data_IF_406438230114
#
_entry.id   IF_406438230114
#
_cell.length_a   1.000
_cell.length_b   1.000
_cell.length_c   1.000
_cell.angle_alpha   90.00
_cell.angle_beta   90.00
_cell.angle_gamma   90.00
#
_symmetry.space_group_name_H-M   'P 1'
#
loop_
_entity.id
_entity.type
_entity.pdbx_description
1 polymer ?
#
# COMPACT_ATOMS: atom_id res chain seq x y z
N UNK A 1 -10.98 25.73 -28.33
CA UNK A 1 -10.01 26.52 -28.76
C UNK A 1 -8.80 27.26 -27.98
N UNK A 2 -9.95 27.47 -27.33
CA UNK A 2 -9.04 28.72 -25.81
C UNK A 2 -7.99 27.43 -25.37
N UNK A 3 -8.72 26.18 -24.90
CA UNK A 3 -7.78 25.26 -23.93
C UNK A 3 -6.21 24.75 -24.84
N UNK A 4 -6.42 24.83 -26.25
CA UNK A 4 -5.63 24.43 -26.67
C UNK A 4 -4.32 25.62 -27.22
N UNK A 5 -4.87 27.13 -27.38
CA UNK A 5 -4.00 28.17 -26.95
C UNK A 5 -2.75 27.84 -25.65
N UNK A 6 -4.26 27.69 -24.41
CA UNK A 6 -3.10 27.73 -23.02
C UNK A 6 -2.08 26.35 -23.02
N UNK A 7 -2.47 25.62 -23.99
CA UNK A 7 -1.80 24.09 -23.72
C UNK A 7 -0.07 24.35 -24.89
N UNK A 8 -0.33 25.53 -26.05
CA UNK A 8 1.08 25.80 -26.14
C UNK A 8 1.38 26.92 -25.73
N UNK A 9 1.22 27.70 -24.65
CA UNK A 9 1.79 28.49 -23.60
C UNK A 9 2.62 27.66 -22.48
N UNK A 10 2.53 26.43 -22.53
CA UNK A 10 2.72 25.05 -21.69
C UNK A 10 3.76 24.55 -21.87
N UNK A 11 5.08 24.43 -21.81
CA UNK A 11 6.10 23.28 -21.77
C UNK A 11 5.59 21.95 -21.30
N UNK A 12 4.67 21.37 -22.94
CA UNK A 12 4.39 19.48 -22.66
C UNK A 12 5.36 18.88 -23.81
N UNK A 13 6.26 18.21 -23.34
CA UNK A 13 6.93 17.22 -23.88
C UNK A 13 6.61 15.54 -23.49
N UNK A 14 6.29 14.94 -24.69
CA UNK A 14 5.97 13.44 -24.42
C UNK A 14 6.76 12.33 -25.69
N UNK A 15 6.65 11.41 -25.75
CA UNK A 15 7.45 10.55 -26.96
C UNK A 15 6.41 10.45 -27.83
N UNK A 16 5.17 10.42 -27.07
CA UNK A 16 3.78 9.54 -27.40
C UNK A 16 2.51 10.73 -27.91
N UNK A 17 3.36 12.11 -28.08
CA UNK A 17 2.78 13.24 -28.63
C UNK A 17 1.34 12.88 -29.33
N UNK A 18 1.42 12.35 -30.35
CA UNK A 18 0.53 12.09 -31.37
C UNK A 18 -0.16 10.84 -31.85
N UNK A 19 0.06 10.01 -30.80
CA UNK A 19 -0.59 8.48 -30.43
C UNK A 19 -1.98 8.57 -30.00
N UNK A 20 -2.77 7.87 -29.84
CA UNK A 20 -4.40 7.90 -29.75
C UNK A 20 -4.43 6.85 -28.60
N UNK A 21 -3.90 5.65 -28.87
CA UNK A 21 -3.96 4.49 -27.43
C UNK A 21 -4.24 5.19 -26.13
N UNK A 22 -2.80 6.11 -25.86
CA UNK A 22 -2.97 6.39 -24.50
C UNK A 22 -3.77 7.53 -24.06
N UNK A 23 -4.15 8.75 -24.90
CA UNK A 23 -5.33 9.50 -24.70
C UNK A 23 -6.70 8.68 -24.60
N UNK A 24 -7.13 8.01 -25.52
CA UNK A 24 -8.44 7.28 -25.51
C UNK A 24 -8.17 6.04 -24.59
N UNK A 25 -7.54 5.56 -24.14
CA UNK A 25 -7.57 4.96 -22.52
C UNK A 25 -7.66 5.75 -21.34
N UNK A 26 -7.12 6.68 -21.43
CA UNK A 26 -7.31 7.96 -20.49
C UNK A 26 -8.92 8.51 -20.60
N UNK A 27 -9.37 8.61 -21.66
CA UNK A 27 -11.12 9.05 -21.51
C UNK A 27 -11.72 7.79 -20.88
N UNK A 28 -11.38 6.54 -21.53
CA UNK A 28 -12.00 5.72 -21.18
C UNK A 28 -11.80 5.23 -19.82
N UNK A 29 -10.79 4.99 -18.81
CA UNK A 29 -10.76 5.06 -17.55
C UNK A 29 -11.41 5.96 -16.86
N UNK A 30 -11.47 7.35 -17.46
CA UNK A 30 -12.24 8.85 -16.47
C UNK A 30 -13.75 8.61 -16.56
N UNK A 31 -14.26 7.99 -17.66
CA UNK A 31 -15.48 7.60 -17.43
C UNK A 31 -15.87 6.04 -16.33
N UNK A 32 -14.70 5.14 -16.58
CA UNK A 32 -15.04 4.05 -15.88
C UNK A 32 -15.32 4.54 -14.26
N UNK A 33 -13.95 5.50 -14.14
CA UNK A 33 -14.08 6.42 -12.87
C UNK A 33 -15.04 6.94 -12.41
N UNK A 34 -16.16 7.48 -13.46
CA UNK A 34 -17.20 8.21 -12.79
C UNK A 34 -17.77 7.58 -12.84
N UNK A 35 -18.58 6.56 -13.64
CA UNK A 35 -19.72 5.55 -13.59
C UNK A 35 -19.51 4.44 -12.15
N UNK A 36 -18.44 3.97 -11.62
CA UNK A 36 -18.10 3.41 -10.78
C UNK A 36 -18.17 4.34 -9.51
N UNK A 37 -18.11 5.30 -9.70
CA UNK A 37 -17.57 6.38 -8.49
C UNK A 37 -16.36 6.01 -7.38
N UNK A 38 -15.48 5.13 -8.55
CA UNK A 38 -14.08 4.66 -7.84
C UNK A 38 -13.09 5.26 -6.76
N UNK A 39 -13.55 6.58 -6.71
CA UNK A 39 -12.53 7.40 -5.67
C UNK A 39 -13.55 7.47 -4.46
N UNK A 40 -14.43 7.07 -4.77
CA UNK A 40 -15.53 6.91 -2.91
C UNK A 40 -15.05 5.20 -2.07
N UNK A 41 -15.20 4.39 -3.59
CA UNK A 41 -15.07 3.24 -2.75
C UNK A 41 -13.87 3.11 -2.67
N UNK A 42 -12.93 2.83 -3.17
CA UNK A 42 -11.47 2.87 -3.09
C UNK A 42 -10.76 3.67 -1.35
N UNK A 43 -11.76 5.28 -1.08
CA UNK A 43 -11.73 5.59 0.15
C UNK A 43 -12.14 4.91 1.04
N UNK A 44 -13.19 4.39 0.65
CA UNK A 44 -14.08 3.30 1.94
C UNK A 44 -13.30 2.47 2.21
N UNK A 45 -12.80 1.16 0.87
CA UNK A 45 -11.88 -0.17 1.23
C UNK A 45 -10.63 0.50 1.88
N UNK A 46 -10.25 1.54 1.97
CA UNK A 46 -8.69 1.96 2.78
C UNK A 46 -9.41 2.69 4.27
N UNK A 47 -10.02 2.93 4.44
CA UNK A 47 -10.68 3.28 5.77
C UNK A 47 -11.30 1.80 6.36
N UNK A 48 -11.74 0.91 6.17
CA UNK A 48 -11.76 -0.20 6.25
C UNK A 48 -10.62 -1.32 7.02
N UNK A 49 -9.83 -0.91 5.87
CA UNK A 49 -7.96 -1.48 6.12
C UNK A 49 -7.62 -0.94 7.23
N UNK A 50 -7.50 0.84 7.34
CA UNK A 50 -7.82 1.82 8.46
C UNK A 50 -7.56 1.16 9.74
N UNK A 51 -9.25 1.09 9.69
CA UNK A 51 -9.48 0.16 11.08
C UNK A 51 -9.14 -1.18 11.45
N UNK A 52 -8.87 -1.76 10.54
CA UNK A 52 -8.31 -2.92 11.13
C UNK A 52 -6.75 -2.84 11.14
N UNK A 53 -5.71 -2.45 10.33
CA UNK A 53 -4.81 -2.28 11.34
C UNK A 53 -5.00 -1.79 12.57
N UNK A 54 -5.32 -1.10 13.13
CA UNK A 54 -5.29 0.09 14.04
C UNK A 54 -6.39 -1.66 15.54
N UNK A 55 -7.23 -1.94 14.33
CA UNK A 55 -7.46 -2.99 15.75
C UNK A 55 -6.77 -4.29 16.20
N UNK A 56 -5.51 -4.14 15.12
CA UNK A 56 -4.40 -5.46 15.09
C UNK A 56 -3.27 -5.20 15.72
N UNK A 57 -3.25 -3.61 15.79
CA UNK A 57 -2.13 -3.06 16.69
C UNK A 57 -2.26 -3.12 18.25
N UNK A 58 -3.83 -2.67 18.43
CA UNK A 58 -4.08 -2.37 19.86
C UNK A 58 -4.76 -3.55 20.26
N UNK A 59 -5.23 -4.95 19.35
CA UNK A 59 -4.92 -6.64 19.98
C UNK A 59 -3.23 -6.73 20.41
N UNK A 60 -2.32 -6.26 19.94
CA UNK A 60 -0.75 -7.45 19.93
C UNK A 60 -0.06 -5.88 20.67
N UNK A 61 -0.83 -4.61 21.03
CA UNK A 61 -0.08 -3.84 21.89
C UNK A 61 1.34 -3.35 21.16
N UNK A 62 1.25 -3.07 19.79
CA UNK A 62 1.82 -2.67 18.90
C UNK A 62 2.16 -0.90 18.82
N UNK A 63 2.87 -0.51 18.59
CA UNK A 63 2.79 1.35 18.24
C UNK A 63 2.79 1.86 17.22
N UNK A 64 1.72 1.48 16.77
CA UNK A 64 1.54 1.60 14.95
C UNK A 64 0.76 2.59 14.76
N UNK A 65 1.67 3.85 13.76
CA UNK A 65 1.11 4.33 13.36
C UNK A 65 0.70 4.54 11.48
N UNK A 66 -0.47 5.58 11.61
CA UNK A 66 -1.27 4.96 10.61
C UNK A 66 -0.84 6.66 9.20
N UNK A 67 -0.56 6.60 8.38
CA UNK A 67 -0.40 7.77 7.98
C UNK A 67 -0.82 7.76 6.14
N UNK A 68 -0.91 8.71 5.09
CA UNK A 68 -1.52 9.20 3.73
C UNK A 68 -2.98 8.86 4.11
N UNK A 69 -3.68 9.18 2.22
CA UNK A 69 -4.74 9.39 2.13
C UNK A 69 -5.52 8.05 2.75
N UNK A 70 -7.09 7.51 2.38
CA UNK A 70 -7.13 6.02 2.54
C UNK A 70 -7.21 5.49 1.54
N UNK A 71 -7.73 6.03 0.12
CA UNK A 71 -7.24 5.43 -1.14
C UNK A 71 -5.34 4.63 -1.40
N UNK A 72 -4.67 5.35 -0.26
CA UNK A 72 -3.14 5.08 -0.81
C UNK A 72 -2.56 5.18 0.94
N UNK A 73 -3.10 4.34 1.70
CA UNK A 73 -2.65 4.15 3.03
C UNK A 73 -1.36 3.22 3.23
N UNK A 74 -0.66 4.00 4.26
CA UNK A 74 0.33 3.12 4.50
C UNK A 74 0.54 2.94 6.85
N UNK A 75 1.54 2.08 6.92
CA UNK A 75 1.58 2.13 8.91
C UNK A 75 3.04 2.26 8.79
N UNK A 76 3.35 2.21 10.13
CA UNK A 76 4.57 2.28 10.08
C UNK A 76 4.58 1.84 12.20
N UNK A 77 5.40 1.06 12.21
CA UNK A 77 5.31 0.13 13.75
C UNK A 77 6.83 1.53 13.94
N UNK A 78 6.60 1.86 15.14
CA UNK A 78 7.48 3.05 15.59
C UNK A 78 8.87 2.14 16.52
N UNK A 79 9.82 1.53 16.72
CA UNK A 79 11.06 0.31 16.28
C UNK A 79 11.59 0.31 15.51
N UNK A 80 12.92 0.34 16.34
CA UNK A 80 14.61 0.53 16.04
C UNK A 80 14.31 -0.76 14.84
N UNK A 81 13.68 -1.57 15.51
CA UNK A 81 13.67 -3.12 14.11
C UNK A 81 12.49 -2.95 12.62
N UNK A 82 12.26 -1.74 12.45
CA UNK A 82 10.98 -1.26 11.81
C UNK A 82 11.36 -2.38 9.88
N UNK A 83 12.50 -2.00 9.87
CA UNK A 83 13.28 -2.84 8.41
C UNK A 83 13.18 -4.21 8.84
N UNK A 84 13.27 -5.21 9.42
CA UNK A 84 12.79 -6.35 9.78
C UNK A 84 11.41 -6.75 9.63
N UNK A 85 10.68 -5.81 10.52
CA UNK A 85 9.63 -6.30 10.66
C UNK A 85 8.26 -6.19 9.44
N UNK A 86 9.55 -5.01 8.52
CA UNK A 86 8.35 -4.90 7.26
C UNK A 86 9.18 -6.25 6.49
N UNK A 87 9.95 -6.21 6.20
CA UNK A 87 10.44 -7.34 5.84
C UNK A 87 10.03 -8.73 5.80
N UNK A 88 9.55 -9.19 7.59
CA UNK A 88 8.91 -10.17 8.19
C UNK A 88 7.35 -10.59 7.47
N UNK A 89 6.85 -9.21 7.54
CA UNK A 89 5.38 -9.12 7.11
C UNK A 89 5.46 -9.45 5.33
N UNK A 90 6.70 -8.21 4.68
CA UNK A 90 6.18 -9.14 3.47
C UNK A 90 6.26 -10.39 2.65
N UNK A 91 7.26 -11.20 3.84
CA UNK A 91 7.65 -12.40 3.58
C UNK A 91 6.62 -13.77 4.07
N UNK A 92 5.96 -13.26 5.18
CA UNK A 92 4.93 -13.87 5.17
C UNK A 92 3.46 -13.77 4.91
N UNK A 93 3.29 -12.64 4.62
CA UNK A 93 2.20 -12.15 3.16
C UNK A 93 2.54 -12.77 2.25
N UNK A 94 3.49 -12.78 1.45
CA UNK A 94 3.82 -13.32 0.27
C UNK A 94 3.87 -14.94 0.42
N UNK A 95 4.10 -15.91 1.09
CA UNK A 95 4.10 -17.11 1.35
C UNK A 95 2.41 -17.70 1.50
N UNK A 96 1.57 -16.51 1.49
CA UNK A 96 0.10 -16.38 1.60
C UNK A 96 -0.43 -16.06 0.49
N UNK A 97 0.09 -15.66 -0.69
CA UNK A 97 -0.37 -15.10 -1.87
C UNK A 97 -1.00 -13.87 -1.40
N UNK A 98 -0.35 -12.97 -0.77
CA UNK A 98 -0.85 -11.65 -1.12
C UNK A 98 0.74 -10.31 -1.18
N UNK A 99 0.88 -10.18 -2.22
CA UNK A 99 2.28 -9.07 -2.51
C UNK A 99 1.72 -7.83 -1.38
N UNK A 100 2.19 -7.88 -0.29
CA UNK A 100 1.77 -7.24 0.80
C UNK A 100 3.09 -6.48 1.68
N UNK A 101 2.97 -5.03 2.08
CA UNK A 101 4.06 -5.24 3.01
C UNK A 101 3.53 -3.67 3.95
N UNK A 102 3.87 -2.30 3.99
CA UNK A 102 3.30 -1.28 4.73
C UNK A 102 2.14 -0.31 4.27
N UNK A 103 2.13 -0.52 2.80
CA UNK A 103 1.43 -0.11 2.36
C UNK A 103 0.27 -0.66 0.97
N UNK A 104 -1.00 -0.11 1.25
CA UNK A 104 -1.56 -0.51 0.44
C UNK A 104 -2.29 0.65 -0.75
N UNK A 105 -2.08 0.49 -1.77
CA UNK A 105 -2.86 0.76 -3.02
C UNK A 105 -4.32 0.29 -3.81
N UNK A 106 -5.38 0.94 -2.89
CA UNK A 106 -6.59 0.60 -2.81
C UNK A 106 -7.01 0.53 -4.35
N UNK A 107 -7.98 -0.48 -4.54
CA UNK A 107 -8.64 -0.34 -5.83
C UNK A 107 -10.17 -1.09 -5.76
N UNK A 108 -10.37 -0.73 -6.40
CA UNK A 108 -12.04 -1.24 -6.93
C UNK A 108 -12.20 -2.74 -7.08
N UNK A 109 -10.97 -3.76 -7.45
CA UNK A 109 -11.22 -4.96 -7.12
C UNK A 109 -10.78 -5.46 -5.74
N UNK A 110 -10.97 -4.83 -4.32
CA UNK A 110 -10.59 -5.37 -3.13
C UNK A 110 -11.73 -5.13 -2.65
N UNK A 111 -12.38 -6.55 -2.73
CA UNK A 111 -13.91 -6.44 -1.82
C UNK A 111 -13.80 -7.03 -0.40
N UNK A 112 -14.35 -6.87 0.08
CA UNK A 112 -14.46 -6.64 1.49
C UNK A 112 -13.66 -7.99 2.10
N UNK A 113 -14.87 -8.83 1.23
CA UNK A 113 -13.88 -10.68 1.62
C UNK A 113 -12.46 -10.23 1.61
N UNK A 114 -11.90 -9.90 0.23
CA UNK A 114 -10.22 -10.11 0.62
C UNK A 114 -9.58 -9.19 1.18
N UNK A 115 -10.38 -7.89 1.95
CA UNK A 115 -9.88 -7.08 2.78
C UNK A 115 -10.10 -7.87 4.06
N UNK A 116 -11.18 -8.70 4.27
CA UNK A 116 -10.86 -9.33 5.56
C UNK A 116 -10.36 -10.35 5.79
N UNK A 117 -10.03 -11.44 4.86
CA UNK A 117 -8.71 -12.10 4.68
C UNK A 117 -7.41 -11.78 5.07
N UNK A 118 -6.89 -10.68 4.24
CA UNK A 118 -5.85 -9.78 4.27
C UNK A 118 -5.41 -9.65 5.72
N UNK A 119 -6.82 -9.57 6.35
CA UNK A 119 -6.55 -8.52 8.12
C UNK A 119 -6.19 -9.77 9.10
N UNK A 120 -7.20 -10.84 8.59
CA UNK A 120 -7.23 -12.37 8.84
C UNK A 120 -5.18 -13.00 9.24
N UNK A 121 -4.92 -12.98 8.02
CA UNK A 121 -3.57 -13.44 7.52
C UNK A 121 -2.30 -12.50 8.11
N UNK A 122 -3.02 -11.11 8.43
CA UNK A 122 -1.88 -10.64 9.08
C UNK A 122 -1.88 -10.46 10.72
N UNK A 123 -2.76 -10.96 11.24
CA UNK A 123 -3.11 -10.82 12.38
C UNK A 123 -2.23 -11.73 13.41
N UNK A 124 -1.70 -12.63 12.79
CA UNK A 124 -0.43 -13.78 13.25
C UNK A 124 0.52 -13.07 13.35
N UNK A 125 1.08 -12.35 12.72
CA UNK A 125 2.47 -11.76 11.77
C UNK A 125 2.41 -10.64 12.71
N UNK A 126 1.42 -9.75 13.59
CA UNK A 126 1.71 -9.09 14.38
C UNK A 126 1.61 -9.39 15.46
N UNK A 127 1.60 -10.53 15.85
CA UNK A 127 1.11 -11.62 17.37
C UNK A 127 3.35 -11.84 17.43
N UNK A 128 4.06 -12.49 16.24
CA UNK A 128 5.09 -13.03 16.09
C UNK A 128 6.07 -11.24 16.29
N UNK A 129 5.67 -10.33 15.84
CA UNK A 129 5.96 -9.16 16.39
C UNK A 129 6.18 -8.25 17.24
N UNK A 130 4.84 -8.75 18.09
CA UNK A 130 4.84 -8.27 19.40
C UNK A 130 5.56 -9.10 20.63
N UNK A 131 5.93 -10.06 19.87
CA UNK A 131 6.91 -11.11 20.87
C UNK A 131 8.19 -10.64 20.95
N UNK A 132 8.48 -9.99 19.31
CA UNK A 132 9.55 -9.56 19.45
C UNK A 132 10.38 -8.37 19.72
N UNK A 133 9.03 -7.52 19.89
CA UNK A 133 9.18 -6.21 20.91
C UNK A 133 9.65 -6.69 22.05
N UNK A 134 9.03 -7.85 22.80
CA UNK A 134 9.14 -8.65 24.08
C UNK A 134 10.52 -9.14 24.20
N UNK A 135 11.54 -9.55 23.17
CA UNK A 135 12.55 -10.10 23.41
C UNK A 135 12.64 -11.46 22.51
N UNK A 136 11.74 -11.75 21.47
CA UNK A 136 11.80 -12.86 20.77
C UNK A 136 12.83 -12.51 19.60
N UNK A 137 13.78 -12.94 18.96
CA UNK A 137 14.58 -12.95 18.12
C UNK A 137 14.46 -13.08 16.65
N UNK A 138 14.28 -11.79 16.20
CA UNK A 138 13.46 -11.46 15.03
C UNK A 138 14.36 -11.94 13.48
N UNK A 139 15.55 -12.01 13.81
CA UNK A 139 16.53 -12.64 12.88
C UNK A 139 16.19 -14.16 12.44
N UNK A 140 16.37 -14.96 13.41
CA UNK A 140 15.41 -16.24 13.52
C UNK A 140 14.22 -16.73 12.56
N UNK A 141 13.59 -15.61 12.44
CA UNK A 141 12.26 -15.54 11.82
C UNK A 141 12.05 -15.17 10.40
N UNK A 142 13.52 -14.46 9.68
CA UNK A 142 14.08 -14.21 8.64
C UNK A 142 14.46 -15.34 7.41
N UNK A 143 14.09 -15.31 6.50
CA UNK A 143 14.46 -16.46 5.32
C UNK A 143 15.67 -15.60 4.24
N UNK A 144 15.61 -14.73 4.32
CA UNK A 144 16.42 -13.50 3.78
C UNK A 144 16.53 -12.31 3.97
N UNK A 145 17.98 -11.86 3.62
CA UNK A 145 18.12 -10.29 3.76
C UNK A 145 17.21 -9.05 4.13
N UNK A 146 17.50 -8.45 5.20
CA UNK A 146 16.29 -7.38 5.51
C UNK A 146 16.37 -6.43 4.43
N UNK A 147 14.96 -5.99 4.37
CA UNK A 147 15.10 -4.62 2.83
C UNK A 147 15.84 -3.29 3.15
N UNK A 148 16.40 -3.06 2.57
CA UNK A 148 17.02 -1.38 2.19
C UNK A 148 16.13 -0.26 2.71
N UNK A 149 16.34 0.27 3.99
CA UNK A 149 15.84 1.36 4.47
C UNK A 149 16.49 2.56 3.25
N UNK A 150 15.67 3.60 2.51
CA UNK A 150 16.11 4.59 1.77
C UNK A 150 16.92 4.77 0.51
N UNK A 151 17.17 5.13 -0.35
CA UNK A 151 17.47 5.02 -2.20
C UNK A 151 18.85 5.35 -2.12
N UNK A 152 20.14 4.66 -1.31
CA UNK A 152 21.60 4.39 -2.19
C UNK A 152 21.65 4.33 -3.38
N UNK A 153 22.31 5.10 -4.08
CA UNK A 153 23.14 4.78 -5.00
C UNK A 153 24.34 3.97 -5.00
N UNK A 154 24.04 2.60 -6.13
CA UNK A 154 25.31 1.45 -6.27
C UNK A 154 26.50 2.43 -6.91
N UNK A 155 27.28 2.67 -5.80
CA UNK A 155 28.67 3.30 -6.45
C UNK A 155 29.75 2.28 -6.68
#
# INVERSE_FOLDING_TARGET
VQVMKSAEETFMSSTFWTERIGPSAALKTLEVMERERSWERITEIGKSINAGWASLAKKHALPLKIYGLPALTSFHISSDNWSKYRTFITQEMLKRGFLAADSVYCCISHSEALVSEYLELLDPIFGVISECEQGRNMDEELEGPVCHSGFKRLN
#
